data_IF_770013077298
#
_entry.id   IF_770013077298
#
_cell.length_a   1.000
_cell.length_b   1.000
_cell.length_c   1.000
_cell.angle_alpha   90.00
_cell.angle_beta   90.00
_cell.angle_gamma   90.00
#
_symmetry.space_group_name_H-M   'P 1'
#
loop_
_entity.id
_entity.type
_entity.pdbx_description
1 polymer ?
#
# COMPACT_ATOMS: atom_id res chain seq x y z
N UNK A 1 -23.00 18.51 1.87
CA UNK A 1 -22.28 17.41 2.97
C UNK A 1 -20.54 17.26 3.13
N UNK A 2 -19.96 17.06 3.87
CA UNK A 2 -18.60 18.01 3.97
C UNK A 2 -17.55 17.71 5.17
N UNK A 3 -18.71 17.16 6.64
CA UNK A 3 -17.45 16.99 7.84
C UNK A 3 -17.34 15.56 7.61
N UNK A 4 -17.90 14.41 7.84
CA UNK A 4 -18.02 13.43 7.53
C UNK A 4 -17.22 12.16 6.74
N UNK A 5 -17.27 13.10 5.21
CA UNK A 5 -16.32 12.77 4.12
C UNK A 5 -14.82 12.91 4.67
N UNK A 6 -14.53 14.30 5.57
CA UNK A 6 -14.03 14.68 5.70
C UNK A 6 -12.66 14.04 6.97
N UNK A 7 -13.82 13.44 7.86
CA UNK A 7 -13.34 12.67 8.88
C UNK A 7 -13.00 11.20 8.34
N UNK A 8 -13.88 10.59 8.07
CA UNK A 8 -13.44 9.50 7.09
C UNK A 8 -12.04 9.08 6.55
N UNK A 9 -12.38 10.36 5.57
CA UNK A 9 -10.98 10.55 4.60
C UNK A 9 -9.53 10.39 5.70
N UNK A 10 -9.59 11.35 6.88
CA UNK A 10 -8.19 11.66 7.63
C UNK A 10 -7.97 10.35 8.54
N UNK A 11 -9.44 9.43 8.72
CA UNK A 11 -8.85 8.09 9.73
C UNK A 11 -8.18 7.21 8.78
N UNK A 12 -8.72 7.44 7.96
CA UNK A 12 -8.40 6.07 6.62
C UNK A 12 -6.77 6.43 6.23
N UNK A 13 -6.69 7.93 6.30
CA UNK A 13 -5.00 8.06 5.81
C UNK A 13 -4.37 7.67 7.33
N UNK A 14 -4.84 7.85 8.42
CA UNK A 14 -3.91 8.02 9.99
C UNK A 14 -3.72 6.28 9.36
N UNK A 15 -5.26 5.34 9.28
CA UNK A 15 -4.46 4.21 9.03
C UNK A 15 -3.68 3.48 7.99
N UNK A 16 -4.03 3.76 6.99
CA UNK A 16 -3.05 3.47 5.73
C UNK A 16 -1.94 3.60 6.18
N UNK A 17 -1.20 5.21 6.41
CA UNK A 17 -0.20 5.50 7.28
C UNK A 17 0.49 4.22 8.20
N UNK A 18 0.19 3.99 9.38
CA UNK A 18 -0.22 3.19 10.08
C UNK A 18 0.45 1.53 9.39
N UNK A 19 -0.38 1.30 8.71
CA UNK A 19 0.16 -0.51 8.24
C UNK A 19 0.95 0.46 7.17
N UNK A 20 1.12 0.76 6.48
CA UNK A 20 2.30 0.76 5.63
C UNK A 20 3.52 1.16 6.11
N UNK A 21 3.79 1.81 7.71
CA UNK A 21 4.80 1.73 8.52
C UNK A 21 5.05 0.33 9.27
N UNK A 22 4.03 -0.18 9.84
CA UNK A 22 4.16 -1.86 9.52
C UNK A 22 5.13 -2.49 8.45
N UNK A 23 4.46 -2.33 7.55
CA UNK A 23 5.09 -3.32 6.24
C UNK A 23 6.21 -2.87 6.21
N UNK A 24 6.90 -1.99 5.88
CA UNK A 24 7.96 -1.34 5.47
C UNK A 24 9.02 -1.51 6.93
N UNK A 25 8.63 -1.58 8.18
CA UNK A 25 9.37 -2.67 9.24
C UNK A 25 9.63 -3.68 8.87
N UNK A 26 8.49 -4.50 8.32
CA UNK A 26 8.52 -5.98 8.23
C UNK A 26 9.25 -6.47 6.94
N UNK A 27 9.23 -5.57 6.27
CA UNK A 27 10.52 -5.47 4.77
C UNK A 27 11.46 -5.43 5.62
N UNK A 28 11.68 -3.95 6.06
CA UNK A 28 13.08 -4.15 6.69
C UNK A 28 13.95 -5.01 7.70
N UNK A 29 13.02 -5.73 8.12
CA UNK A 29 13.44 -7.25 8.90
C UNK A 29 13.79 -8.47 8.24
N UNK A 30 13.40 -8.41 6.95
CA UNK A 30 13.96 -9.51 5.96
C UNK A 30 15.04 -9.28 5.68
N UNK A 31 16.22 -10.24 6.30
CA UNK A 31 17.55 -9.61 5.65
C UNK A 31 17.77 -10.58 4.78
N UNK A 32 17.06 -12.19 4.98
CA UNK A 32 17.25 -13.38 3.88
C UNK A 32 16.58 -13.38 2.56
N UNK A 33 16.80 -13.92 1.85
CA UNK A 33 15.48 -13.98 0.14
C UNK A 33 16.23 -12.92 -0.73
N UNK A 34 16.81 -12.36 -0.33
CA UNK A 34 17.30 -11.03 -1.28
C UNK A 34 18.11 -11.60 -2.49
N UNK A 35 17.45 -10.68 -3.71
CA UNK A 35 17.79 -11.09 -4.94
C UNK A 35 18.81 -10.23 -5.55
N UNK A 36 19.35 -9.02 -5.10
CA UNK A 36 20.55 -8.39 -5.21
C UNK A 36 21.87 -8.87 -5.55
N UNK A 37 21.69 -10.14 -4.42
CA UNK A 37 23.12 -10.80 -4.69
C UNK A 37 24.50 -10.20 -3.61
N UNK A 38 25.21 -11.06 -3.47
CA UNK A 38 25.69 -10.72 -1.56
C UNK A 38 26.80 -9.29 -2.11
N UNK A 39 27.47 -8.97 -2.90
CA UNK A 39 27.91 -7.86 -3.34
C UNK A 39 27.34 -6.46 -3.48
N UNK A 40 26.20 -6.48 -3.19
CA UNK A 40 25.45 -4.93 -3.10
C UNK A 40 25.63 -4.40 -1.45
N UNK A 41 25.23 -3.35 -1.53
CA UNK A 41 25.64 -2.41 -0.42
C UNK A 41 24.10 -2.73 0.33
N UNK A 42 22.97 -3.03 -0.23
CA UNK A 42 21.24 -3.77 0.31
C UNK A 42 21.53 -4.38 1.66
N UNK A 43 20.34 -4.35 2.25
CA UNK A 43 20.82 -4.73 3.34
C UNK A 43 19.36 -5.53 4.02
N UNK A 44 18.37 -5.50 2.88
CA UNK A 44 16.88 -6.11 3.48
C UNK A 44 16.55 -5.69 2.18
N UNK A 45 14.96 -6.68 2.22
CA UNK A 45 14.47 -6.42 0.47
C UNK A 45 13.59 -5.32 0.97
N UNK A 46 13.17 -4.11 1.77
CA UNK A 46 12.97 -3.14 1.66
C UNK A 46 13.91 -2.51 0.67
N UNK A 47 14.71 -2.08 1.32
CA UNK A 47 16.09 -1.42 0.08
C UNK A 47 15.92 -2.38 -1.20
N UNK A 48 15.74 -3.03 -1.61
CA UNK A 48 15.72 -3.55 -2.95
C UNK A 48 14.87 -3.29 -3.61
N UNK A 49 13.93 -2.99 -2.61
CA UNK A 49 12.86 -2.72 -3.63
C UNK A 49 12.16 -0.97 -3.86
N UNK A 50 12.95 -0.66 -2.53
CA UNK A 50 13.05 1.20 -2.84
C UNK A 50 13.82 1.16 -4.34
N UNK A 51 15.28 0.45 -4.81
CA UNK A 51 16.11 0.70 -5.99
C UNK A 51 15.03 0.31 -6.72
N UNK A 52 14.43 -1.29 -6.98
CA UNK A 52 13.89 -1.01 -8.16
C UNK A 52 12.68 -0.41 -8.65
N UNK A 53 12.31 0.11 -7.54
CA UNK A 53 10.83 1.33 -7.87
C UNK A 53 11.58 2.86 -8.54
N UNK A 54 13.32 2.99 -7.46
CA UNK A 54 13.67 3.83 -8.45
C UNK A 54 14.04 4.08 -9.87
N UNK A 55 14.53 2.99 -10.31
CA UNK A 55 15.17 2.49 -11.30
C UNK A 55 14.78 1.64 -12.45
N UNK A 56 14.33 0.42 -12.16
CA UNK A 56 14.27 -0.24 -13.10
C UNK A 56 14.01 -1.73 -12.75
N UNK A 57 12.66 -2.27 -12.83
CA UNK A 57 11.85 -3.76 -12.46
C UNK A 57 12.86 -4.77 -12.70
N UNK A 58 13.25 -5.75 -11.88
CA UNK A 58 13.44 -7.01 -12.29
C UNK A 58 12.70 -8.24 -12.36
N UNK A 59 13.05 -9.43 -13.09
CA UNK A 59 12.41 -10.46 -13.17
C UNK A 59 11.59 -10.86 -11.99
N UNK A 60 12.20 -10.64 -10.82
CA UNK A 60 11.67 -10.75 -9.86
C UNK A 60 10.64 -9.66 -8.90
N UNK A 61 10.53 -9.08 -9.42
CA UNK A 61 9.26 -7.91 -9.25
C UNK A 61 7.84 -8.54 -8.48
N UNK A 62 7.62 -9.18 -9.19
CA UNK A 62 6.76 -10.09 -8.80
C UNK A 62 6.52 -11.06 -7.74
N UNK A 63 7.37 -11.38 -7.15
CA UNK A 63 7.72 -12.14 -5.77
C UNK A 63 8.02 -10.42 -4.76
N UNK A 64 8.09 -9.19 -4.60
CA UNK A 64 7.92 -7.99 -4.37
C UNK A 64 6.98 -8.14 -4.20
N UNK A 65 5.96 -7.97 -5.22
CA UNK A 65 4.93 -7.56 -5.20
C UNK A 65 3.83 -8.58 -4.48
N UNK A 66 3.85 -9.91 -4.40
CA UNK A 66 2.86 -10.55 -3.97
C UNK A 66 3.93 -10.58 -2.31
N UNK A 67 4.75 -10.27 -1.91
CA UNK A 67 5.79 -10.21 -0.26
C UNK A 67 4.69 -8.83 0.27
N UNK A 68 4.76 -7.58 -0.46
CA UNK A 68 4.05 -6.70 0.02
C UNK A 68 2.48 -6.58 0.26
N UNK A 69 1.81 -7.86 -0.84
CA UNK A 69 0.41 -7.79 -0.56
C UNK A 69 0.03 -8.89 0.54
N UNK A 70 1.20 -10.04 0.70
CA UNK A 70 1.28 -10.47 1.84
C UNK A 70 0.73 -10.24 2.85
N UNK A 71 1.94 -8.87 3.31
CA UNK A 71 2.07 -8.62 4.89
C UNK A 71 0.88 -7.49 4.57
N UNK A 72 0.73 -6.86 3.83
CA UNK A 72 -0.68 -5.79 3.84
C UNK A 72 -1.69 -6.78 4.49
N UNK A 73 -2.23 -7.87 3.36
CA UNK A 73 -2.99 -8.56 4.05
C UNK A 73 -3.22 -9.19 5.40
N UNK A 74 -1.81 -9.57 5.82
CA UNK A 74 -1.94 -9.84 7.27
C UNK A 74 -2.38 -8.84 8.57
N UNK A 75 -1.71 -7.53 8.14
CA UNK A 75 -1.99 -6.51 8.73
C UNK A 75 -3.32 -6.39 9.17
N UNK A 76 -4.23 -6.02 7.82
CA UNK A 76 -5.43 -6.29 7.74
C UNK A 76 -6.55 -6.79 8.57
N UNK A 77 -5.87 -8.26 9.32
CA UNK A 77 -6.33 -8.66 9.84
C UNK A 77 -6.63 -8.32 11.36
N UNK A 78 -6.03 -7.36 11.62
CA UNK A 78 -6.28 -6.46 13.21
C UNK A 78 -6.78 -5.70 13.15
N UNK A 79 -7.34 -5.20 12.22
CA UNK A 79 -8.35 -4.05 11.78
C UNK A 79 -10.38 -4.74 12.09
N UNK A 80 -10.79 -3.65 12.51
CA UNK A 80 -12.18 -3.84 12.50
C UNK A 80 -13.00 -3.60 11.23
N UNK A 81 -13.76 -4.52 11.34
CA UNK A 81 -14.90 -3.84 10.12
C UNK A 81 -14.87 -2.85 9.50
N UNK A 82 -15.42 -1.73 10.62
CA UNK A 82 -15.43 -0.17 10.51
C UNK A 82 -14.63 0.90 9.88
N UNK A 83 -12.81 -0.25 9.96
CA UNK A 83 -11.91 0.97 9.57
C UNK A 83 -11.04 0.07 8.46
N UNK A 84 -11.93 -1.04 8.23
CA UNK A 84 -11.94 -1.86 7.14
C UNK A 84 -12.33 -1.29 5.48
N UNK A 85 -13.99 -0.73 5.86
CA UNK A 85 -15.24 0.03 5.38
C UNK A 85 -14.62 1.29 4.96
N UNK A 86 -14.16 2.25 6.12
CA UNK A 86 -13.51 3.40 6.26
C UNK A 86 -12.51 3.86 4.88
N UNK A 87 -10.99 2.58 4.94
CA UNK A 87 -10.37 2.34 3.94
C UNK A 87 -11.03 2.28 2.73
N UNK A 88 -11.62 0.99 2.16
CA UNK A 88 -12.14 0.63 1.14
C UNK A 88 -12.90 2.23 0.44
N UNK A 89 -13.80 2.91 0.99
CA UNK A 89 -14.25 4.00 0.82
C UNK A 89 -13.11 4.93 0.15
N UNK A 90 -12.34 4.78 0.11
CA UNK A 90 -10.81 5.60 -0.24
C UNK A 90 -10.21 5.05 -1.20
N UNK A 91 -10.81 4.11 -1.94
CA UNK A 91 -10.30 3.23 -3.13
C UNK A 91 -11.57 3.91 -4.09
N UNK A 92 -10.49 3.62 -5.43
CA UNK A 92 -11.23 4.03 -6.51
C UNK A 92 -12.72 3.03 -6.48
N UNK A 93 -12.79 1.79 -6.41
CA UNK A 93 -14.12 0.75 -6.30
C UNK A 93 -15.01 1.21 -5.04
N UNK A 94 -14.73 1.88 -4.01
CA UNK A 94 -15.35 2.47 -2.81
C UNK A 94 -16.33 3.60 -3.48
N UNK A 95 -15.21 4.47 -4.00
CA UNK A 95 -16.34 6.16 -4.30
C UNK A 95 -16.91 5.20 -5.88
N UNK A 96 -16.28 4.48 -6.62
CA UNK A 96 -17.40 4.37 -7.72
C UNK A 96 -18.72 3.39 -6.77
N UNK A 97 -18.38 2.50 -5.93
CA UNK A 97 -20.01 2.25 -4.96
C UNK A 97 -20.79 3.56 -4.52
N UNK A 98 -19.90 4.29 -4.19
CA UNK A 98 -20.78 5.58 -3.09
C UNK A 98 -21.37 5.89 -4.01
N UNK A 99 -20.84 6.56 -5.65
CA UNK A 99 -21.53 7.55 -6.64
C UNK A 99 -22.63 6.79 -7.14
N UNK A 100 -22.40 5.41 -7.09
CA UNK A 100 -23.66 4.42 -7.92
C UNK A 100 -25.04 4.80 -7.16
N UNK A 101 -24.85 4.65 -5.50
CA UNK A 101 -25.96 4.61 -4.56
C UNK A 101 -26.80 6.33 -4.43
N UNK A 102 -25.78 7.17 -5.08
CA UNK A 102 -26.20 8.69 -5.09
C UNK A 102 -26.81 8.83 -6.02
N UNK A 103 -26.94 8.13 -7.62
CA UNK A 103 -27.60 7.92 -8.88
C UNK A 103 -28.73 7.38 -8.88
N UNK A 104 -29.10 6.18 -7.63
CA UNK A 104 -30.36 5.72 -7.42
C UNK A 104 -31.54 6.38 -7.44
N UNK A 105 -32.53 6.40 -7.94
CA UNK A 105 -33.56 7.70 -7.42
C UNK A 105 -34.03 7.28 -6.16
N UNK A 106 -34.32 8.56 -5.58
CA UNK A 106 -34.72 8.73 -4.26
C UNK A 106 -35.78 7.78 -3.66
N UNK A 107 -35.41 6.77 -3.53
CA UNK A 107 -36.22 5.57 -2.30
C UNK A 107 -35.77 4.19 -2.27
N UNK A 108 -34.69 3.95 -3.78
CA UNK A 108 -34.13 2.38 -4.51
C UNK A 108 -32.85 2.01 -3.22
N UNK A 109 -32.41 3.46 -2.77
CA UNK A 109 -31.60 2.52 -1.65
C UNK A 109 -31.74 2.37 -0.29
N UNK A 110 -31.18 0.98 0.12
CA UNK A 110 -31.55 0.72 1.50
C UNK A 110 -30.78 1.23 2.81
N UNK A 111 -31.16 1.95 3.21
CA UNK A 111 -30.43 2.92 4.35
C UNK A 111 -30.16 2.17 5.42
N UNK A 112 -30.67 0.88 5.00
CA UNK A 112 -30.00 -0.60 5.87
C UNK A 112 -29.18 -1.27 5.58
N UNK A 113 -28.52 -1.29 4.32
CA UNK A 113 -27.51 -1.72 3.94
C UNK A 113 -26.12 -1.51 4.34
N UNK A 114 -25.16 -2.85 4.69
CA UNK A 114 -24.33 -2.47 5.08
C UNK A 114 -23.28 -1.78 4.41
N UNK A 115 -22.42 -0.43 4.48
CA UNK A 115 -21.26 -0.92 3.61
C UNK A 115 -20.26 -1.97 3.15
N UNK A 116 -20.49 -1.86 1.92
CA UNK A 116 -19.48 -3.31 1.78
C UNK A 116 -17.80 -3.02 1.87
N UNK A 117 -17.15 -3.85 1.83
CA UNK A 117 -15.65 -3.80 1.60
C UNK A 117 -14.86 -5.08 1.16
N UNK A 118 -14.05 -4.73 0.27
CA UNK A 118 -13.30 -5.58 -0.49
C UNK A 118 -11.86 -5.72 -0.08
N UNK A 119 -10.96 -6.33 0.46
CA UNK A 119 -10.20 -6.25 1.03
C UNK A 119 -8.91 -6.60 0.25
N UNK A 120 -9.00 -7.11 -1.01
CA UNK A 120 -7.70 -7.11 -2.06
C UNK A 120 -8.04 -5.87 -2.74
N UNK A 121 -8.80 -5.06 -2.82
CA UNK A 121 -8.85 -3.66 -3.33
C UNK A 121 -8.21 -2.27 -2.11
N UNK A 122 -8.47 -3.12 -0.93
CA UNK A 122 -7.46 -2.27 -0.05
C UNK A 122 -6.20 -2.77 0.12
N UNK A 123 -6.10 -3.69 0.15
CA UNK A 123 -4.33 -4.37 -0.49
C UNK A 123 -3.57 -3.69 -1.31
N UNK A 124 -4.45 -3.56 -2.60
CA UNK A 124 -3.85 -2.90 -3.76
C UNK A 124 -3.63 -1.51 -3.48
N UNK A 125 -4.55 -0.77 -2.80
CA UNK A 125 -4.87 0.69 -2.75
C UNK A 125 -3.64 1.02 -1.60
N UNK A 126 -3.48 0.30 -0.55
CA UNK A 126 -2.26 1.01 -0.04
C UNK A 126 -1.05 0.49 -0.16
N UNK A 127 -0.51 -0.58 -0.72
CA UNK A 127 0.74 -1.00 -1.43
C UNK A 127 0.80 -0.07 -2.49
N UNK A 128 0.15 0.35 -3.41
CA UNK A 128 0.05 1.56 -4.51
C UNK A 128 0.28 2.73 -4.28
N UNK A 129 -0.70 3.29 -3.43
CA UNK A 129 -0.63 4.78 -3.36
C UNK A 129 0.15 5.22 -1.88
N UNK A 130 0.74 3.64 -1.12
CA UNK A 130 1.02 4.30 0.18
C UNK A 130 2.97 3.33 0.09
N UNK A 131 2.52 2.15 0.10
CA UNK A 131 3.96 1.28 -0.04
C UNK A 131 4.90 2.02 -1.07
N UNK A 132 4.62 1.98 -2.21
CA UNK A 132 5.14 1.67 -3.44
C UNK A 132 5.94 3.88 -3.14
N UNK A 133 4.67 4.45 -3.30
CA UNK A 133 4.89 6.07 -2.86
C UNK A 133 5.65 6.47 -2.39
N UNK A 134 6.06 5.38 -1.31
CA UNK A 134 7.40 5.87 -0.13
C UNK A 134 8.22 5.26 -0.63
N UNK A 135 8.64 3.98 -1.25
CA UNK A 135 9.41 3.08 -1.96
C UNK A 135 10.37 4.60 -3.18
N UNK A 136 9.46 5.12 -3.69
CA UNK A 136 9.94 5.63 -4.81
C UNK A 136 10.88 6.84 -4.09
N UNK A 137 10.43 7.24 -3.19
CA UNK A 137 11.20 8.94 -2.38
C UNK A 137 12.04 8.12 -1.42
N UNK A 138 12.28 7.37 -0.62
CA UNK A 138 13.55 6.60 0.33
C UNK A 138 14.23 6.55 -0.62
N UNK A 139 15.37 7.51 0.39
CA UNK A 139 16.94 7.12 -0.11
C UNK A 139 17.58 7.33 1.70
N UNK A 140 18.49 6.33 1.21
CA UNK A 140 19.52 6.53 2.24
C UNK A 140 20.96 6.18 1.91
N UNK A 141 22.01 6.08 2.57
CA UNK A 141 23.70 5.99 2.06
C UNK A 141 23.87 4.66 0.85
N UNK A 142 23.07 3.55 1.46
CA UNK A 142 23.13 2.20 0.70
C UNK A 142 22.34 2.47 -0.54
N UNK A 143 21.05 2.78 -0.74
CA UNK A 143 20.31 2.93 -1.84
C UNK A 143 21.18 3.86 -3.11
N UNK A 144 21.85 5.31 -2.61
CA UNK A 144 22.31 5.83 -3.15
C UNK A 144 23.54 5.15 -3.93
N UNK A 145 24.37 4.53 -3.31
CA UNK A 145 25.98 4.00 -3.76
C UNK A 145 25.12 2.93 -4.59
N UNK A 146 24.36 2.07 -4.37
CA UNK A 146 23.80 1.03 -5.43
C UNK A 146 23.25 2.01 -6.14
N UNK A 147 22.39 2.92 -6.91
CA UNK A 147 21.97 3.27 -7.85
C UNK A 147 23.13 4.18 -8.60
N UNK A 148 24.20 4.94 -7.73
CA UNK A 148 25.04 5.88 -8.51
C UNK A 148 25.96 4.30 -9.17
N UNK A 149 26.13 3.51 -8.92
CA UNK A 149 26.92 2.32 -9.57
C UNK A 149 26.25 2.18 -10.69
N UNK A 150 25.24 1.95 -10.98
CA UNK A 150 24.37 1.55 -12.23
C UNK A 150 24.04 2.84 -12.77
N UNK A 151 24.26 4.19 -12.42
CA UNK A 151 24.53 5.27 -13.52
C UNK A 151 25.01 5.84 -13.91
N UNK A 152 26.58 4.87 -13.38
CA UNK A 152 27.97 5.32 -14.53
C UNK A 152 27.82 3.87 -15.35
N UNK A 153 27.03 3.71 -15.81
CA UNK A 153 27.28 2.38 -17.06
C UNK A 153 25.98 2.98 -17.57
#
# INVERSE_FOLDING_TARGET
MHYREKLIASISEELCNRITRKVIRCLQQMTEGMQSGDDTPLKNIWDEICVQVQYDYSIYWPYYEELMEDITRKTLQELSTPMLQAIWLQTDEGWDWENDLEDCEEGEGNENESIPYYEEDIVRYIVNEYVLSLASNWTNKRIRRHLDYYLDY
#
